data_IF_340107116863
#
_entry.id   IF_340107116863
#
_cell.length_a   1.000
_cell.length_b   1.000
_cell.length_c   1.000
_cell.angle_alpha   90.00
_cell.angle_beta   90.00
_cell.angle_gamma   90.00
#
_symmetry.space_group_name_H-M   'P 1'
#
loop_
_entity.id
_entity.type
_entity.pdbx_description
1 polymer ?
#
# COMPACT_ATOMS: atom_id res chain seq x y z
N UNK A 1 31.14 -3.39 -0.74
CA UNK A 1 30.04 -3.52 -0.64
C UNK A 1 29.40 -4.42 -2.10
N UNK A 2 29.70 -5.56 -2.33
CA UNK A 2 29.21 -6.47 -3.88
C UNK A 2 27.91 -5.68 -4.11
N UNK A 3 27.56 -5.90 -5.59
CA UNK A 3 26.31 -6.26 -6.27
C UNK A 3 25.29 -7.13 -5.68
N UNK A 4 26.20 -8.34 -5.30
CA UNK A 4 25.54 -9.65 -4.40
C UNK A 4 25.02 -9.03 -3.45
N UNK A 5 25.71 -8.39 -2.15
CA UNK A 5 25.36 -8.00 -0.91
C UNK A 5 24.10 -6.91 -1.15
N UNK A 6 24.24 -6.21 -2.39
CA UNK A 6 23.30 -4.94 -2.39
C UNK A 6 22.01 -5.70 -3.01
N UNK A 7 22.03 -6.62 -3.72
CA UNK A 7 20.46 -7.51 -4.26
C UNK A 7 19.93 -8.29 -2.97
N UNK A 8 20.67 -8.92 -2.31
CA UNK A 8 20.28 -9.21 -0.81
C UNK A 8 19.71 -8.61 0.11
N UNK A 9 19.98 -7.38 0.11
CA UNK A 9 19.83 -6.08 1.26
C UNK A 9 17.98 -5.81 0.69
N UNK A 10 18.40 -5.85 -1.05
CA UNK A 10 16.84 -5.47 -1.20
C UNK A 10 15.90 -6.36 -1.44
N UNK A 11 16.32 -7.77 -1.64
CA UNK A 11 15.65 -8.86 -1.26
C UNK A 11 14.44 -9.23 0.03
N UNK A 12 15.42 -8.77 1.23
CA UNK A 12 15.45 -8.82 2.38
C UNK A 12 14.81 -7.34 2.88
N UNK A 13 14.62 -6.21 2.85
CA UNK A 13 13.93 -5.18 2.65
C UNK A 13 12.43 -5.52 2.06
N UNK A 14 12.31 -6.48 0.65
CA UNK A 14 11.46 -6.41 -0.11
C UNK A 14 10.61 -7.50 1.32
N UNK A 15 10.84 -8.89 1.97
CA UNK A 15 10.31 -9.46 3.09
C UNK A 15 9.69 -8.57 3.85
N UNK A 16 10.09 -7.95 4.16
CA UNK A 16 10.03 -7.37 5.81
C UNK A 16 8.88 -6.23 5.30
N UNK A 17 8.50 -5.60 3.79
CA UNK A 17 7.48 -5.17 3.67
C UNK A 17 6.46 -5.71 3.78
N UNK A 18 6.41 -7.34 3.16
CA UNK A 18 5.36 -7.86 3.03
C UNK A 18 5.09 -7.90 4.38
N UNK A 19 5.96 -8.52 5.36
CA UNK A 19 5.70 -9.22 6.43
C UNK A 19 4.75 -7.96 7.48
N UNK A 20 5.40 -6.72 6.93
CA UNK A 20 4.73 -5.17 7.93
C UNK A 20 2.88 -5.00 7.03
N UNK A 21 3.14 -5.44 5.83
CA UNK A 21 1.91 -4.99 5.15
C UNK A 21 0.74 -6.35 5.40
N UNK A 22 1.06 -6.83 6.01
CA UNK A 22 0.67 -8.41 6.38
C UNK A 22 0.39 -8.35 8.18
N UNK A 23 1.00 -7.74 8.83
CA UNK A 23 0.55 -7.08 10.20
C UNK A 23 -0.06 -6.03 10.06
N UNK A 24 -1.05 -5.20 8.77
CA UNK A 24 -1.38 -4.12 8.59
C UNK A 24 -0.85 -3.13 9.42
N UNK A 25 0.65 -2.95 9.70
CA UNK A 25 1.80 -1.75 9.97
C UNK A 25 2.26 -1.27 8.81
N UNK A 26 1.44 -0.03 8.38
CA UNK A 26 1.29 0.53 7.35
C UNK A 26 2.40 1.40 7.18
N UNK A 27 2.67 2.06 8.06
CA UNK A 27 3.59 3.24 8.54
C UNK A 27 4.95 2.78 7.89
N UNK A 28 5.08 1.29 8.93
CA UNK A 28 6.52 0.62 8.66
C UNK A 28 6.62 0.18 7.26
N UNK A 29 5.75 -0.03 7.10
CA UNK A 29 5.87 -0.57 5.09
C UNK A 29 5.90 0.44 4.54
N UNK A 30 5.24 1.53 4.87
CA UNK A 30 6.36 2.86 3.78
C UNK A 30 7.92 2.79 4.05
N UNK A 31 7.93 2.88 5.53
CA UNK A 31 9.48 3.54 5.66
C UNK A 31 10.40 2.53 5.19
N UNK A 32 10.16 1.32 5.27
CA UNK A 32 10.53 0.30 4.09
C UNK A 32 10.61 0.46 2.90
N UNK A 33 9.66 0.91 2.01
CA UNK A 33 9.49 0.93 0.82
C UNK A 33 10.53 1.73 0.52
N UNK A 34 10.29 3.24 1.42
CA UNK A 34 11.51 4.07 1.08
C UNK A 34 12.72 3.91 1.28
N UNK A 35 12.85 2.91 2.02
CA UNK A 35 14.82 2.40 2.45
C UNK A 35 15.00 1.25 0.93
N UNK A 36 14.31 0.52 0.98
CA UNK A 36 14.38 0.07 -0.40
C UNK A 36 14.55 0.34 -1.63
N UNK A 37 13.83 1.87 -1.75
CA UNK A 37 14.04 2.61 -3.02
C UNK A 37 15.42 3.07 -3.01
N UNK A 38 15.62 3.97 -1.81
CA UNK A 38 17.16 4.44 -1.65
C UNK A 38 18.13 3.32 -1.70
N UNK A 39 18.00 2.20 -1.17
CA UNK A 39 18.56 1.12 -2.03
C UNK A 39 19.27 0.96 -3.01
N UNK A 40 18.38 0.51 -3.74
CA UNK A 40 18.46 0.57 -4.97
C UNK A 40 18.90 1.98 -6.10
N UNK A 41 18.59 2.55 -6.04
CA UNK A 41 19.26 3.92 -6.37
C UNK A 41 21.02 4.31 -6.22
N UNK A 42 21.01 3.67 -5.09
CA UNK A 42 22.75 3.53 -4.73
C UNK A 42 23.19 2.56 -5.58
N UNK A 43 22.82 1.30 -6.11
CA UNK A 43 22.99 0.36 -7.33
C UNK A 43 23.58 0.85 -8.45
N UNK A 44 22.40 2.10 -8.72
CA UNK A 44 22.84 2.59 -10.04
C UNK A 44 24.09 4.01 -9.61
N UNK A 45 24.11 4.55 -8.98
CA UNK A 45 25.20 5.42 -8.85
C UNK A 45 26.64 5.18 -8.54
N UNK A 46 26.90 3.81 -8.27
CA UNK A 46 27.93 3.14 -7.90
C UNK A 46 28.54 2.20 -8.98
N UNK A 47 28.36 2.55 -10.35
CA UNK A 47 28.61 2.15 -11.26
C UNK A 47 29.64 0.85 -11.76
N UNK A 48 29.46 -0.55 -11.06
CA UNK A 48 30.16 -1.37 -11.17
C UNK A 48 31.08 -1.30 -12.84
N UNK A 49 32.35 -0.90 -12.27
CA UNK A 49 33.33 -1.39 -13.75
C UNK A 49 33.56 -2.58 -13.92
N UNK A 50 32.53 -3.19 -15.12
CA UNK A 50 33.50 -4.11 -16.02
C UNK A 50 33.15 -6.06 -15.53
N UNK A 51 32.35 -5.61 -14.59
CA UNK A 51 31.78 -7.41 -14.12
C UNK A 51 30.67 -7.58 -14.77
N UNK A 52 30.07 -9.08 -15.81
CA UNK A 52 29.11 -9.22 -15.77
C UNK A 52 28.57 -9.97 -14.64
N UNK A 53 27.21 -9.72 -14.23
CA UNK A 53 26.55 -10.16 -13.26
C UNK A 53 27.11 -11.97 -13.46
N UNK A 54 27.00 -12.52 -12.05
CA UNK A 54 26.74 -14.20 -12.09
C UNK A 54 25.55 -14.10 -11.59
N UNK A 55 25.55 -15.67 -12.20
CA UNK A 55 24.06 -16.36 -12.48
C UNK A 55 23.34 -16.33 -11.00
N UNK A 56 23.80 -15.98 -9.75
CA UNK A 56 23.40 -15.88 -9.14
C UNK A 56 23.21 -14.84 -8.83
N UNK A 57 23.94 -13.49 -9.20
CA UNK A 57 23.26 -12.36 -9.44
C UNK A 57 21.65 -11.78 -10.22
N UNK A 58 21.82 -13.12 -11.54
CA UNK A 58 20.90 -12.84 -11.84
C UNK A 58 19.33 -13.84 -11.49
N UNK A 59 19.97 -14.88 -11.07
CA UNK A 59 18.42 -15.34 -10.03
C UNK A 59 17.84 -14.61 -9.07
N UNK A 60 19.06 -13.82 -8.41
CA UNK A 60 18.77 -12.54 -7.41
C UNK A 60 17.87 -11.43 -8.11
N UNK A 61 18.27 -10.94 -8.87
CA UNK A 61 17.62 -9.97 -9.59
C UNK A 61 15.85 -10.12 -10.05
N UNK A 62 15.91 -11.82 -11.06
CA UNK A 62 14.47 -12.65 -11.44
C UNK A 62 13.50 -12.61 -9.83
N UNK A 63 14.16 -12.71 -8.76
CA UNK A 63 13.48 -12.75 -7.39
C UNK A 63 13.08 -11.61 -7.06
N UNK A 64 13.63 -10.00 -7.57
CA UNK A 64 13.56 -9.26 -7.33
C UNK A 64 12.21 -8.60 -8.06
N UNK A 65 12.30 -9.05 -9.53
CA UNK A 65 11.11 -8.33 -10.35
C UNK A 65 10.02 -9.73 -9.65
N UNK A 66 10.16 -11.24 -9.24
CA UNK A 66 8.92 -11.09 -8.98
C UNK A 66 8.40 -10.86 -7.60
N UNK A 67 9.01 -10.26 -6.53
CA UNK A 67 9.09 -10.01 -5.33
C UNK A 67 8.37 -7.98 -5.75
N UNK A 68 8.81 -7.51 -6.75
CA UNK A 68 7.87 -6.36 -7.20
C UNK A 68 6.74 -6.40 -7.76
N UNK A 69 6.27 -7.02 -8.25
CA UNK A 69 5.34 -7.84 -8.54
C UNK A 69 4.41 -8.33 -7.70
N UNK A 70 4.93 -9.11 -6.88
CA UNK A 70 3.53 -9.64 -5.87
C UNK A 70 3.54 -8.25 -4.95
N UNK A 71 4.63 -7.62 -4.57
CA UNK A 71 3.67 -6.28 -3.43
C UNK A 71 3.29 -5.30 -4.28
N UNK A 72 3.37 -4.67 -5.53
CA UNK A 72 2.46 -4.22 -6.05
C UNK A 72 1.30 -5.06 -5.92
N UNK A 73 1.06 -6.15 -6.06
CA UNK A 73 -0.29 -6.55 -6.20
C UNK A 73 -0.53 -6.47 -4.63
N UNK A 74 -0.41 -6.99 -3.77
CA UNK A 74 -0.33 -6.67 -2.38
C UNK A 74 -1.32 -5.73 -1.93
N UNK A 75 -0.10 -4.28 -2.68
CA UNK A 75 -1.00 -2.61 -2.13
C UNK A 75 -2.20 -2.46 -3.39
N UNK A 76 -1.96 -2.83 -3.99
CA UNK A 76 -3.83 -2.58 -5.08
C UNK A 76 -4.57 -3.10 -4.37
N UNK A 77 -4.80 -4.63 -4.05
CA UNK A 77 -5.47 -5.30 -3.35
C UNK A 77 -5.94 -4.15 -2.24
N UNK A 78 -4.83 -3.99 -1.09
CA UNK A 78 -5.48 -3.25 -0.11
C UNK A 78 -6.57 -1.67 -0.72
N UNK A 79 -5.72 -1.36 -1.40
CA UNK A 79 -6.07 -0.01 -2.13
C UNK A 79 -7.56 -0.26 -2.29
N UNK A 80 -8.04 -1.14 -3.14
CA UNK A 80 -9.39 -1.34 -3.48
C UNK A 80 -9.96 -1.61 -2.18
N UNK A 81 -9.59 -2.38 -1.64
CA UNK A 81 -10.53 -2.43 -0.03
C UNK A 81 -10.80 -1.43 0.49
N UNK A 82 -9.43 -0.17 0.83
CA UNK A 82 -9.64 0.76 0.88
C UNK A 82 -11.23 1.63 0.46
N UNK A 83 -11.10 1.41 -0.87
CA UNK A 83 -11.81 2.46 -1.43
C UNK A 83 -13.60 2.09 -1.67
N UNK A 84 -13.35 0.34 -1.18
CA UNK A 84 -14.64 -0.41 -1.11
C UNK A 84 -15.12 0.00 0.30
N UNK A 85 -14.19 0.49 1.76
CA UNK A 85 -14.88 0.73 3.13
C UNK A 85 -15.22 1.84 2.96
N UNK A 86 -14.65 3.13 2.46
CA UNK A 86 -14.61 4.09 1.84
C UNK A 86 -16.07 4.65 1.31
N UNK A 87 -16.43 4.00 0.42
CA UNK A 87 -17.97 4.13 -0.47
C UNK A 87 -19.37 3.29 0.31
N UNK A 88 -18.77 2.69 1.60
CA UNK A 88 -19.51 2.44 2.44
C UNK A 88 -20.06 3.30 3.57
N UNK A 89 -18.72 3.99 3.58
CA UNK A 89 -19.00 5.18 4.68
C UNK A 89 -19.72 6.14 4.37
N UNK A 90 -19.65 6.36 2.89
CA UNK A 90 -20.27 7.34 1.95
C UNK A 90 -21.81 7.37 2.17
N UNK A 91 -22.48 6.05 1.56
CA UNK A 91 -23.79 5.45 1.87
C UNK A 91 -24.28 5.19 2.94
N UNK A 92 -23.60 5.28 4.09
CA UNK A 92 -24.32 5.44 5.42
C UNK A 92 -24.30 6.58 6.00
N UNK A 93 -23.62 7.42 5.36
CA UNK A 93 -23.50 9.00 5.70
C UNK A 93 -24.49 9.80 5.20
N UNK A 94 -25.29 9.10 3.70
CA UNK A 94 -26.13 9.64 3.23
C UNK A 94 -27.55 9.16 3.44
N UNK A 95 -27.30 7.39 4.25
CA UNK A 95 -28.79 7.45 4.94
C UNK A 95 -28.86 8.11 6.32
N UNK A 96 -28.24 8.37 6.97
CA UNK A 96 -28.10 8.99 8.10
C UNK A 96 -29.07 10.48 8.00
N UNK A 97 -28.28 10.85 6.58
CA UNK A 97 -29.14 12.40 6.34
C UNK A 97 -30.19 11.98 5.70
N UNK A 98 -30.37 11.38 5.56
CA UNK A 98 -32.37 10.93 4.88
C UNK A 98 -33.31 10.86 5.87
N UNK A 99 -32.43 9.86 7.19
CA UNK A 99 -33.35 9.96 8.22
C UNK A 99 -33.74 11.47 9.13
N UNK A 100 -32.51 11.98 9.33
CA UNK A 100 -32.48 13.18 9.65
C UNK A 100 -33.68 14.23 9.34
N UNK A 101 -33.60 14.43 7.93
CA UNK A 101 -34.25 15.15 7.27
C UNK A 101 -35.68 14.90 7.15
N UNK A 102 -35.86 13.25 7.21
CA UNK A 102 -37.16 12.71 7.04
C UNK A 102 -37.99 12.98 8.87
N UNK A 103 -36.95 13.12 9.59
CA UNK A 103 -37.57 13.29 10.97
C UNK A 103 -37.68 14.20 11.32
N UNK A 104 -36.61 15.77 10.54
CA UNK A 104 -37.41 17.37 11.06
C UNK A 104 -38.65 17.51 9.90
N UNK A 105 -38.85 17.14 8.86
CA UNK A 105 -39.94 17.38 7.86
C UNK A 105 -41.71 16.68 8.87
N UNK A 106 -41.13 15.63 9.34
CA UNK A 106 -42.33 14.74 10.17
C UNK A 106 -42.40 15.93 11.26
N UNK A 107 -41.35 16.05 12.02
CA UNK A 107 -42.04 16.92 13.06
C UNK A 107 -43.10 18.34 12.72
N UNK A 108 -42.10 18.77 11.96
CA UNK A 108 -42.86 20.00 11.11
C UNK A 108 -44.25 19.92 10.83
N UNK A 109 -44.48 18.89 10.16
CA UNK A 109 -45.20 18.65 9.64
C UNK A 109 -46.87 18.63 11.09
N UNK A 110 -46.18 18.18 12.03
CA UNK A 110 -46.88 17.70 13.21
C UNK A 110 -47.33 19.12 14.25
N UNK A 111 -46.81 20.01 14.13
CA UNK A 111 -46.48 21.18 15.02
C UNK A 111 -47.52 21.98 13.86
N UNK A 112 -47.68 21.82 12.63
CA UNK A 112 -48.84 22.79 11.87
C UNK A 112 -49.73 22.22 12.10
N UNK A 113 -50.42 21.01 12.37
CA UNK A 113 -51.72 19.89 12.19
C UNK A 113 -52.26 20.53 14.04
N UNK A 114 -51.74 21.25 14.90
CA UNK A 114 -52.04 21.35 16.29
C UNK A 114 -52.27 23.15 16.65
N UNK A 115 -51.81 24.00 15.86
CA UNK A 115 -52.06 25.16 15.90
C UNK A 115 -53.31 25.72 15.73
#
# INVERSE_FOLDING_TARGET
MSTSDRLDTLLRLGRQIREAAQAEEWDRATDLVTRRTKAFQKIGDEGEEGNSPSDMDRRKLQALFAQNESLAELFRGRRDEIEDELAQIGSLRRAQSSYRENSTESGALHDDLTG
#
